data_IF_119465500000
#
_entry.id   IF_119465500000
#
_cell.length_a   1.000
_cell.length_b   1.000
_cell.length_c   1.000
_cell.angle_alpha   90.00
_cell.angle_beta   90.00
_cell.angle_gamma   90.00
#
_symmetry.space_group_name_H-M   'P 1'
#
loop_
_entity.id
_entity.type
_entity.pdbx_description
1 polymer ?
#
# COMPACT_ATOMS: atom_id res chain seq x y z
N UNK A 1 6.04 -43.84 19.55
CA UNK A 1 5.44 -42.77 20.60
C UNK A 1 6.46 -41.54 20.36
N UNK A 2 8.45 -41.88 20.55
CA UNK A 2 8.97 -40.66 20.35
C UNK A 2 8.99 -40.01 18.85
N UNK A 3 9.18 -40.68 17.96
CA UNK A 3 8.87 -40.41 16.51
C UNK A 3 8.00 -39.95 16.29
N UNK A 4 6.93 -40.40 16.66
CA UNK A 4 5.61 -39.58 16.03
C UNK A 4 5.49 -38.11 16.97
N UNK A 5 6.08 -37.52 17.92
CA UNK A 5 6.13 -36.60 18.60
C UNK A 5 7.19 -35.96 17.73
N UNK A 6 8.01 -36.42 17.49
CA UNK A 6 9.26 -35.76 16.62
C UNK A 6 8.65 -35.26 14.82
N UNK A 7 7.59 -35.86 14.65
CA UNK A 7 7.39 -35.69 13.27
C UNK A 7 5.76 -34.69 13.58
N UNK A 8 5.21 -34.64 14.50
CA UNK A 8 4.15 -33.81 14.77
C UNK A 8 4.82 -32.39 15.43
N UNK A 9 5.69 -32.33 15.60
CA UNK A 9 6.45 -31.05 16.48
C UNK A 9 7.20 -30.61 14.75
N UNK A 10 7.89 -30.92 14.07
CA UNK A 10 8.44 -31.14 12.41
C UNK A 10 7.51 -30.31 12.02
N UNK A 11 5.77 -30.94 11.98
CA UNK A 11 4.74 -30.44 11.09
C UNK A 11 4.37 -29.49 11.48
N UNK A 12 4.63 -29.03 12.70
CA UNK A 12 3.79 -27.59 13.75
C UNK A 12 5.35 -26.45 13.33
N UNK A 13 6.73 -26.90 13.26
CA UNK A 13 7.43 -26.35 12.78
C UNK A 13 7.53 -25.33 11.59
N UNK A 14 6.77 -26.41 10.49
CA UNK A 14 6.58 -25.87 9.18
C UNK A 14 5.51 -25.28 8.50
N UNK A 15 4.70 -25.35 9.61
CA UNK A 15 3.10 -24.25 9.46
C UNK A 15 3.42 -23.38 10.54
N UNK A 16 4.38 -22.76 10.54
CA UNK A 16 5.01 -21.11 11.17
C UNK A 16 5.26 -20.19 9.90
N UNK A 17 4.04 -19.37 9.74
CA UNK A 17 4.57 -18.04 8.66
C UNK A 17 5.99 -17.77 8.95
N UNK A 18 6.88 -17.65 8.09
CA UNK A 18 8.00 -17.30 8.45
C UNK A 18 8.56 -15.44 8.50
N UNK A 19 8.97 -14.93 9.67
CA UNK A 19 8.91 -13.75 10.19
C UNK A 19 8.88 -12.48 8.98
N UNK A 20 9.31 -13.26 7.99
CA UNK A 20 10.02 -12.38 6.45
C UNK A 20 8.49 -12.41 5.71
N UNK A 21 7.79 -13.34 6.27
CA UNK A 21 6.18 -13.30 5.34
C UNK A 21 5.13 -12.58 6.25
N UNK A 22 5.54 -12.62 7.85
CA UNK A 22 4.76 -11.76 8.34
C UNK A 22 4.92 -10.47 8.03
N UNK A 23 6.73 -9.70 8.32
CA UNK A 23 6.38 -8.24 7.82
C UNK A 23 5.98 -8.14 6.32
N UNK A 24 5.77 -8.62 5.11
CA UNK A 24 5.13 -8.57 4.01
C UNK A 24 3.74 -8.41 3.93
N UNK A 25 3.55 -9.28 4.64
CA UNK A 25 1.78 -9.37 5.26
C UNK A 25 1.44 -7.96 5.58
N UNK A 26 1.99 -7.51 6.65
CA UNK A 26 1.49 -6.64 7.59
C UNK A 26 2.15 -5.07 6.66
N UNK A 27 3.18 -5.22 6.21
CA UNK A 27 3.02 -4.18 4.41
C UNK A 27 2.11 -4.15 3.83
N UNK A 28 2.04 -5.29 3.62
CA UNK A 28 -0.21 -5.18 2.53
C UNK A 28 -0.90 -4.71 3.33
N UNK A 29 -0.98 -4.94 4.28
CA UNK A 29 -2.26 -4.59 5.65
C UNK A 29 -1.66 -2.85 5.29
N UNK A 30 -0.74 -2.59 5.95
CA UNK A 30 -0.87 -1.15 5.90
C UNK A 30 -0.86 -0.50 4.99
N UNK A 31 -0.33 -0.48 3.49
CA UNK A 31 -0.51 -0.43 2.47
C UNK A 31 -1.69 0.06 2.45
N UNK A 32 -2.40 -1.13 2.27
CA UNK A 32 -4.12 -0.97 1.79
C UNK A 32 -4.57 -0.60 3.18
N UNK A 33 -4.81 -0.30 4.04
CA UNK A 33 -5.06 0.97 4.93
C UNK A 33 -5.12 2.21 4.66
N UNK A 34 -3.66 2.82 4.15
CA UNK A 34 -3.05 3.41 4.11
C UNK A 34 -4.04 4.31 2.61
N UNK A 35 -3.76 3.63 1.94
CA UNK A 35 -4.89 3.87 0.50
C UNK A 35 -6.21 4.15 0.73
N UNK A 36 -7.17 3.13 1.52
CA UNK A 36 -8.65 3.08 2.16
C UNK A 36 -9.02 4.58 2.49
N UNK A 37 -7.91 4.81 3.82
CA UNK A 37 -8.34 5.82 4.15
C UNK A 37 -8.36 7.27 3.49
N UNK A 38 -7.83 7.49 1.79
CA UNK A 38 -7.21 8.87 1.18
C UNK A 38 -9.25 8.12 0.76
N UNK A 39 -10.00 7.43 0.15
CA UNK A 39 -10.55 6.99 -0.56
C UNK A 39 -12.14 7.46 -0.21
N UNK A 40 -12.64 7.97 1.15
CA UNK A 40 -13.70 8.94 1.14
C UNK A 40 -13.48 10.75 1.22
N UNK A 41 -12.50 10.97 1.93
CA UNK A 41 -12.27 12.17 1.85
C UNK A 41 -11.43 13.04 0.37
N UNK A 42 -10.66 11.87 -0.57
CA UNK A 42 -10.45 12.61 -2.14
C UNK A 42 -11.66 13.40 -2.48
N UNK A 43 -12.63 13.35 -2.97
CA UNK A 43 -13.98 14.20 -3.23
C UNK A 43 -14.06 15.06 -2.71
N UNK A 44 -13.70 15.15 -1.35
CA UNK A 44 -14.23 16.40 -0.65
C UNK A 44 -13.23 17.44 -0.60
N UNK A 45 -11.96 16.72 -0.70
CA UNK A 45 -10.52 17.77 -1.12
C UNK A 45 -10.91 18.19 -2.15
N UNK A 46 -10.57 17.83 -3.47
CA UNK A 46 -10.88 17.56 -4.61
C UNK A 46 -11.91 19.07 -4.97
N UNK A 47 -13.20 18.75 -4.17
CA UNK A 47 -14.48 19.91 -4.45
C UNK A 47 -14.23 21.43 -3.82
N UNK A 48 -13.33 21.44 -2.19
CA UNK A 48 -12.68 22.67 -1.88
C UNK A 48 -11.87 22.85 -2.29
N UNK A 49 -10.33 22.29 -2.57
CA UNK A 49 -9.76 22.92 -4.14
C UNK A 49 -10.10 22.80 -5.30
N UNK A 50 -10.93 22.97 -5.67
CA UNK A 50 -11.44 23.13 -7.23
C UNK A 50 -12.15 23.89 -7.14
N UNK A 51 -12.91 24.48 -5.90
CA UNK A 51 -14.85 24.74 -6.04
C UNK A 51 -15.49 24.59 -6.89
N UNK A 52 -15.48 22.76 -7.12
CA UNK A 52 -16.22 21.78 -8.00
C UNK A 52 -17.60 21.43 -7.04
N UNK A 53 -18.72 21.18 -8.16
CA UNK A 53 -19.61 20.45 -7.72
C UNK A 53 -18.92 18.88 -7.58
N UNK A 54 -20.11 18.20 -7.10
CA UNK A 54 -19.81 16.74 -6.55
C UNK A 54 -19.45 15.95 -8.03
N UNK A 55 -20.43 16.18 -9.48
CA UNK A 55 -20.42 15.30 -10.52
C UNK A 55 -18.71 15.93 -10.94
N UNK A 56 -18.24 17.25 -10.75
CA UNK A 56 -16.92 17.67 -11.54
C UNK A 56 -15.70 16.99 -10.60
N UNK A 57 -15.71 16.89 -9.32
CA UNK A 57 -14.64 16.14 -8.51
C UNK A 57 -14.61 14.78 -8.58
N UNK A 58 -16.37 14.27 -8.95
CA UNK A 58 -15.85 12.43 -9.75
C UNK A 58 -15.19 12.60 -11.06
N UNK A 59 -15.33 13.27 -11.72
CA UNK A 59 -14.71 13.05 -12.77
C UNK A 59 -13.22 13.91 -13.07
N UNK A 60 -12.70 14.53 -11.58
CA UNK A 60 -11.39 14.76 -11.63
C UNK A 60 -11.03 13.52 -10.87
N UNK A 61 -11.33 13.37 -10.02
CA UNK A 61 -10.96 11.98 -9.24
C UNK A 61 -10.79 10.64 -9.82
N UNK A 62 -11.21 10.40 -11.49
CA UNK A 62 -11.43 9.67 -12.07
C UNK A 62 -10.04 9.89 -12.90
N UNK A 63 -9.54 11.41 -13.22
CA UNK A 63 -8.23 11.55 -13.65
C UNK A 63 -6.94 11.04 -13.15
N UNK A 64 -7.81 11.53 -11.79
CA UNK A 64 -6.19 11.21 -10.48
C UNK A 64 -6.12 9.62 -10.22
N UNK A 65 -7.10 9.14 -10.92
CA UNK A 65 -7.20 7.50 -10.85
C UNK A 65 -6.06 7.08 -12.02
N UNK A 66 -6.87 7.92 -13.22
CA UNK A 66 -6.15 7.05 -14.26
C UNK A 66 -4.53 7.71 -14.55
N UNK A 67 -4.28 9.04 -14.12
CA UNK A 67 -2.94 8.77 -14.05
C UNK A 67 -1.88 8.25 -13.11
N UNK A 68 -2.35 8.08 -11.49
CA UNK A 68 -1.69 7.29 -10.81
C UNK A 68 -1.88 5.80 -11.30
N UNK A 69 -2.51 4.82 -12.15
CA UNK A 69 -2.48 3.69 -12.96
C UNK A 69 -1.47 3.70 -14.17
N UNK A 70 -1.76 4.78 -14.72
CA UNK A 70 -0.86 5.13 -15.75
C UNK A 70 0.53 5.06 -15.54
N UNK A 71 1.28 5.72 -14.34
CA UNK A 71 2.25 5.97 -14.01
C UNK A 71 2.72 4.84 -13.81
N UNK A 72 1.91 3.74 -12.46
CA UNK A 72 1.97 2.69 -12.34
C UNK A 72 2.49 1.70 -13.29
N UNK A 73 1.97 1.76 -14.61
CA UNK A 73 1.98 0.96 -15.22
C UNK A 73 3.20 1.26 -16.16
N UNK A 74 3.55 2.56 -16.62
CA UNK A 74 4.88 2.77 -16.82
C UNK A 74 6.53 2.54 -16.23
N UNK A 75 6.11 2.85 -14.99
CA UNK A 75 7.44 2.45 -13.73
C UNK A 75 7.31 1.31 -13.54
N UNK A 76 6.37 0.21 -13.68
CA UNK A 76 6.26 -0.84 -13.21
C UNK A 76 7.87 -1.75 -13.73
N UNK A 77 7.39 -1.56 -14.96
CA UNK A 77 9.14 -2.55 -15.17
C UNK A 77 10.03 -1.95 -14.66
N UNK A 78 10.19 -0.28 -14.65
CA UNK A 78 11.31 0.15 -14.38
C UNK A 78 11.74 -0.39 -12.74
N UNK A 79 10.50 -0.36 -11.89
CA UNK A 79 10.75 -1.30 -10.03
C UNK A 79 10.84 -2.29 -10.27
N UNK A 80 11.20 -3.05 -11.24
CA UNK A 80 11.51 -4.70 -11.47
C UNK A 80 12.30 -4.54 -11.44
N UNK A 81 12.95 -4.36 -12.64
CA UNK A 81 14.55 -4.15 -12.84
C UNK A 81 15.60 -3.51 -11.68
N UNK A 82 14.97 -2.53 -10.78
CA UNK A 82 15.44 -2.38 -9.99
C UNK A 82 15.49 -2.87 -9.02
N UNK A 83 14.38 -3.82 -8.50
CA UNK A 83 14.09 -4.71 -7.32
C UNK A 83 15.59 -5.77 -7.69
N UNK A 84 15.66 -6.44 -8.98
CA UNK A 84 16.09 -7.50 -9.22
C UNK A 84 17.87 -6.96 -9.22
N UNK A 85 17.93 -6.12 -9.51
CA UNK A 85 19.58 -5.56 -9.62
C UNK A 85 20.07 -4.94 -8.19
N UNK A 86 19.34 -4.51 -7.06
CA UNK A 86 19.83 -3.54 -6.52
C UNK A 86 19.05 -4.28 -4.65
N UNK A 87 18.38 -5.25 -5.39
CA UNK A 87 17.64 -6.51 -4.49
C UNK A 87 15.92 -5.76 -4.04
N UNK A 88 15.17 -6.40 -3.35
CA UNK A 88 13.92 -6.21 -3.02
C UNK A 88 14.15 -5.36 -1.95
N UNK A 89 14.26 -5.48 -0.79
CA UNK A 89 14.25 -5.14 0.05
C UNK A 89 14.33 -3.50 0.43
N UNK A 90 15.29 -2.80 -0.44
CA UNK A 90 15.75 -1.60 -0.64
C UNK A 90 14.65 -0.88 -1.88
N UNK A 91 14.10 -1.38 -2.83
CA UNK A 91 12.95 -1.15 -3.70
C UNK A 91 11.58 -1.03 -2.58
N UNK A 92 11.43 -1.89 -1.72
CA UNK A 92 10.43 -2.01 -0.93
C UNK A 92 10.52 -0.64 0.37
N UNK A 93 11.46 -0.62 0.52
CA UNK A 93 11.88 0.22 1.32
C UNK A 93 11.73 1.93 0.91
N UNK A 94 12.10 1.94 -0.15
CA UNK A 94 12.25 2.92 -0.99
C UNK A 94 11.07 3.61 -1.17
N UNK A 95 10.04 2.66 -1.67
CA UNK A 95 8.48 2.80 -1.78
C UNK A 95 7.64 3.14 -0.91
N UNK A 96 8.22 2.63 0.46
CA UNK A 96 7.45 2.87 1.58
C UNK A 96 7.67 4.47 2.33
N UNK A 97 8.73 4.92 1.93
CA UNK A 97 9.20 6.16 2.06
C UNK A 97 8.61 7.37 1.45
N UNK A 98 9.11 6.86 -0.09
CA UNK A 98 8.17 7.89 -1.34
C UNK A 98 6.76 7.57 -1.18
N UNK A 99 5.85 6.66 -0.15
CA UNK A 99 4.56 7.05 -0.34
C UNK A 99 3.99 7.91 1.18
N UNK A 100 5.17 7.46 2.36
CA UNK A 100 5.08 8.71 3.41
C UNK A 100 5.23 9.95 2.89
N UNK A 101 6.08 10.47 1.75
CA UNK A 101 6.33 11.66 1.17
C UNK A 101 4.83 12.26 0.58
N UNK A 102 4.42 11.41 -0.26
CA UNK A 102 3.34 11.69 -1.04
C UNK A 102 2.23 11.72 -0.68
N UNK A 103 2.00 10.96 0.74
CA UNK A 103 0.72 11.40 1.69
C UNK A 103 0.78 12.81 2.07
N UNK A 104 2.26 13.18 2.36
CA UNK A 104 2.38 14.58 2.94
C UNK A 104 2.22 15.68 1.79
N UNK A 105 2.76 15.60 0.67
CA UNK A 105 2.36 16.48 -0.59
C UNK A 105 0.65 16.65 -0.74
N UNK A 106 -0.19 15.06 -0.41
CA UNK A 106 -1.47 15.86 -0.59
C UNK A 106 -1.78 16.29 0.49
N UNK A 107 -1.65 15.88 1.91
CA UNK A 107 -1.78 16.67 3.24
C UNK A 107 -1.29 18.32 3.00
N UNK A 108 -0.66 18.59 2.42
CA UNK A 108 -0.60 20.06 2.23
C UNK A 108 -0.45 20.55 0.83
N UNK A 109 -1.44 19.96 0.10
CA UNK A 109 -1.85 20.24 -1.55
C UNK A 109 -2.69 21.40 -1.50
N UNK A 110 -2.13 22.81 -1.67
CA UNK A 110 -2.73 23.81 -2.25
C UNK A 110 -3.70 24.11 -3.22
N UNK A 111 -3.35 23.21 -4.51
CA UNK A 111 -4.30 23.53 -5.48
C UNK A 111 -4.51 21.43 -5.88
N UNK A 112 -5.45 22.14 -7.30
CA UNK A 112 -5.43 20.36 -7.84
C UNK A 112 -4.39 20.35 -8.56
N UNK A 113 -3.22 21.02 -9.05
CA UNK A 113 -2.34 20.39 -9.91
C UNK A 113 -1.51 19.93 -8.56
N UNK A 114 -1.14 19.93 -7.34
CA UNK A 114 -0.91 19.29 -6.37
C UNK A 114 -0.97 17.95 -6.34
N UNK A 115 -2.96 17.88 -6.27
CA UNK A 115 -3.05 16.63 -5.79
C UNK A 115 -2.45 15.59 -7.24
N UNK A 116 -2.55 16.07 -8.79
CA UNK A 116 -2.02 15.31 -10.00
C UNK A 116 -0.56 15.23 -9.62
N UNK A 117 0.10 15.96 -9.26
CA UNK A 117 1.93 15.79 -8.88
C UNK A 117 1.81 14.52 -7.83
N UNK A 118 1.08 14.68 -6.73
CA UNK A 118 0.88 13.46 -5.88
C UNK A 118 0.58 11.73 -6.20
N UNK A 119 -0.78 12.14 -7.06
CA UNK A 119 -0.76 10.87 -7.65
C UNK A 119 0.02 10.61 -8.98
N UNK A 120 0.76 11.26 -9.02
CA UNK A 120 1.56 10.91 -10.33
C UNK A 120 3.04 10.19 -9.33
N UNK A 121 3.53 11.10 -8.08
CA UNK A 121 4.66 10.06 -7.08
C UNK A 121 3.70 8.77 -6.66
N UNK A 122 2.98 8.68 -6.17
CA UNK A 122 1.71 7.66 -5.58
C UNK A 122 2.03 6.66 -6.91
N UNK A 123 1.64 6.65 -8.17
CA UNK A 123 2.24 5.69 -9.36
C UNK A 123 3.05 5.35 -9.29
N UNK A 124 4.43 6.30 -8.71
CA UNK A 124 5.75 5.70 -8.89
C UNK A 124 6.06 4.80 -8.39
N UNK A 125 5.90 5.28 -6.80
CA UNK A 125 6.00 4.47 -5.74
C UNK A 125 5.08 3.35 -5.48
N UNK A 126 3.86 3.27 -6.05
CA UNK A 126 2.86 2.19 -6.38
C UNK A 126 3.60 1.25 -7.13
N UNK A 127 4.36 1.29 -8.21
CA UNK A 127 4.85 0.30 -9.14
C UNK A 127 6.06 -0.66 -8.43
N UNK A 128 6.21 -0.68 -7.28
CA UNK A 128 6.77 -1.83 -6.37
C UNK A 128 6.01 -2.69 -5.76
N UNK A 129 4.54 -2.62 -5.61
CA UNK A 129 3.80 -3.55 -5.34
C UNK A 129 4.27 -5.05 -6.21
N UNK A 130 3.66 -5.64 -7.22
CA UNK A 130 4.32 -6.42 -8.38
C UNK A 130 5.37 -7.24 -8.14
N UNK A 131 6.75 -6.67 -7.70
CA UNK A 131 8.10 -7.05 -7.53
C UNK A 131 7.96 -7.35 -6.06
N UNK A 132 7.26 -6.65 -5.18
CA UNK A 132 6.79 -7.42 -3.95
C UNK A 132 6.15 -8.35 -3.50
N UNK A 133 5.27 -8.53 -4.24
CA UNK A 133 4.16 -10.22 -4.32
C UNK A 133 4.81 -11.21 -4.87
N UNK A 134 6.09 -10.92 -6.01
CA UNK A 134 7.02 -11.80 -6.63
C UNK A 134 7.17 -12.19 -5.59
N UNK A 135 8.45 -11.32 -4.66
CA UNK A 135 8.99 -11.34 -3.85
C UNK A 135 8.70 -12.65 -2.93
N UNK A 136 7.37 -12.57 -2.27
CA UNK A 136 6.61 -13.28 -1.52
C UNK A 136 6.66 -14.77 -2.21
N UNK A 137 6.19 -14.70 -3.84
CA UNK A 137 6.13 -16.18 -4.19
C UNK A 137 7.51 -16.79 -4.13
N UNK A 138 8.65 -16.33 -4.26
CA UNK A 138 9.98 -16.55 -4.18
C UNK A 138 10.44 -17.64 -2.64
N UNK A 139 9.54 -16.72 -1.74
CA UNK A 139 10.27 -16.93 -0.19
C UNK A 139 9.43 -18.83 -0.27
N UNK A 140 8.57 -19.00 -0.91
CA UNK A 140 6.99 -20.35 -0.57
C UNK A 140 6.87 -21.58 -1.48
N UNK A 141 7.46 -22.42 -1.06
CA UNK A 141 7.35 -23.98 -2.17
C UNK A 141 6.29 -23.52 -3.50
N UNK A 142 6.18 -24.37 -4.29
CA UNK A 142 4.83 -24.20 -5.22
C UNK A 142 3.72 -24.04 -4.09
N UNK A 143 3.66 -25.21 -3.67
CA UNK A 143 2.25 -26.21 -3.00
C UNK A 143 1.68 -25.13 -2.03
N UNK A 144 2.84 -24.11 -1.46
CA UNK A 144 2.09 -23.27 -0.37
C UNK A 144 1.93 -22.20 -0.91
N UNK A 145 2.14 -22.23 -2.01
CA UNK A 145 1.80 -20.44 -2.73
C UNK A 145 0.12 -19.98 -3.26
N UNK A 146 -0.79 -21.03 -2.98
CA UNK A 146 -2.32 -20.17 -2.84
C UNK A 146 -2.74 -19.88 -1.46
N UNK A 147 -2.03 -20.82 -0.94
CA UNK A 147 -2.63 -20.34 0.76
C UNK A 147 -1.74 -19.20 1.30
N UNK A 148 -0.60 -18.51 0.49
CA UNK A 148 0.35 -17.13 0.63
C UNK A 148 -0.67 -16.08 -0.28
N UNK A 149 -1.01 -16.34 -1.47
CA UNK A 149 -1.87 -15.52 -1.94
C UNK A 149 -3.28 -15.49 -1.56
N UNK A 150 -3.98 -16.43 -0.66
CA UNK A 150 -5.36 -16.52 0.12
C UNK A 150 -4.55 -14.95 0.97
N UNK A 151 -3.68 -15.36 2.01
CA UNK A 151 -3.48 -14.28 3.27
C UNK A 151 -3.13 -12.81 2.30
N UNK A 152 -2.96 -12.63 1.56
CA UNK A 152 -2.17 -11.22 0.56
C UNK A 152 -4.00 -10.75 0.41
N UNK A 153 -4.55 -11.49 -0.41
CA UNK A 153 -6.07 -11.41 -0.89
C UNK A 153 -6.47 -10.62 1.06
N UNK A 154 -6.23 -11.26 1.68
CA UNK A 154 -7.18 -11.13 3.17
C UNK A 154 -6.76 -9.55 3.78
N UNK A 155 -5.28 -9.58 4.04
CA UNK A 155 -4.63 -8.68 4.12
C UNK A 155 -5.31 -7.72 3.49
N UNK A 156 -5.34 -7.43 2.15
CA UNK A 156 -5.69 -6.58 1.33
C UNK A 156 -6.89 -5.87 1.81
N UNK A 157 -8.07 -7.00 1.98
CA UNK A 157 -9.62 -6.84 1.73
C UNK A 157 -9.56 -6.60 3.25
N UNK A 158 -8.78 -6.49 4.01
CA UNK A 158 -9.22 -6.20 5.65
C UNK A 158 -8.61 -4.67 5.86
N UNK A 159 -7.72 -4.33 4.86
CA UNK A 159 -7.08 -3.04 4.86
C UNK A 159 -8.13 -2.19 3.91
N UNK A 160 -8.64 -2.88 3.47
CA UNK A 160 -9.57 -1.95 2.33
C UNK A 160 -11.38 -2.00 2.67
N UNK A 161 -10.95 -2.61 4.39
CA UNK A 161 -12.50 -1.86 4.92
C UNK A 161 -12.21 -1.38 5.92
N UNK A 162 -11.27 -1.58 6.77
CA UNK A 162 -10.60 -0.74 8.04
C UNK A 162 -10.30 0.71 7.27
N UNK A 163 -9.59 0.80 6.15
CA UNK A 163 -9.07 2.00 5.87
C UNK A 163 -10.53 3.54 5.32
N UNK A 164 -11.24 2.86 4.75
CA UNK A 164 -12.15 4.24 4.76
C UNK A 164 -13.02 4.01 6.03
N UNK A 165 -13.23 3.75 7.03
CA UNK A 165 -13.61 3.73 8.75
C UNK A 165 -12.56 4.70 9.05
N UNK A 166 -11.37 4.45 8.82
CA UNK A 166 -10.59 5.12 9.62
C UNK A 166 -10.82 6.74 8.97
N UNK A 167 -10.60 6.71 7.68
CA UNK A 167 -10.58 8.19 6.79
C UNK A 167 -11.69 9.03 7.09
N UNK A 168 -13.18 7.90 7.14
CA UNK A 168 -13.70 9.21 7.41
C UNK A 168 -13.91 9.53 8.67
N UNK A 169 -13.71 8.86 10.01
CA UNK A 169 -13.42 9.66 11.27
C UNK A 169 -12.64 10.44 11.41
N UNK A 170 -11.55 10.23 11.06
CA UNK A 170 -10.48 11.46 10.67
C UNK A 170 -10.76 12.67 9.63
N UNK A 171 -11.33 11.86 8.68
CA UNK A 171 -11.82 13.45 7.59
C UNK A 171 -13.10 14.39 8.69
N UNK A 172 -13.90 14.00 9.48
CA UNK A 172 -14.87 14.34 10.02
C UNK A 172 -13.83 15.31 11.27
N UNK A 173 -12.37 15.48 11.46
CA UNK A 173 -11.71 16.27 12.12
C UNK A 173 -10.92 17.26 10.82
N UNK A 174 -10.80 16.99 10.07
CA UNK A 174 -10.99 17.56 8.97
C UNK A 174 -10.00 16.88 7.84
N UNK A 175 -10.46 17.40 5.94
CA UNK A 175 -10.47 16.84 5.12
C UNK A 175 -8.85 16.36 5.01
N UNK A 176 -7.86 16.93 6.03
CA UNK A 176 -6.47 16.67 5.30
C UNK A 176 -5.92 15.71 6.60
N UNK A 177 -6.76 15.47 7.38
CA UNK A 177 -6.34 14.37 8.57
C UNK A 177 -5.89 13.45 8.13
N UNK A 178 -6.52 12.46 7.43
CA UNK A 178 -6.66 11.14 7.02
C UNK A 178 -5.19 11.10 6.12
N UNK A 179 -4.72 12.56 5.28
CA UNK A 179 -3.82 12.53 4.47
C UNK A 179 -1.98 12.12 5.59
N UNK A 180 -2.36 13.02 6.65
CA UNK A 180 -1.04 12.91 7.72
C UNK A 180 -1.54 11.53 8.05
N UNK A 181 -2.34 10.58 8.73
CA UNK A 181 -2.54 9.34 9.26
C UNK A 181 -1.86 8.48 8.27
N UNK A 182 -2.18 8.62 6.89
CA UNK A 182 -2.03 7.98 6.27
C UNK A 182 -0.17 7.91 5.81
N UNK A 183 0.13 9.31 6.13
CA UNK A 183 1.59 9.75 6.04
C UNK A 183 2.71 9.04 6.76
N UNK A 184 1.88 9.40 8.51
CA UNK A 184 2.39 8.60 9.41
C UNK A 184 2.20 7.29 9.63
N UNK A 185 1.71 6.49 8.63
CA UNK A 185 1.41 4.41 9.15
C UNK A 185 2.41 4.32 8.01
N UNK A 186 2.92 4.71 6.68
CA UNK A 186 3.39 4.52 6.08
C UNK A 186 4.52 4.82 6.11
N UNK A 187 5.29 5.95 6.79
CA UNK A 187 6.91 5.88 7.93
C UNK A 187 6.60 5.18 8.55
N UNK A 188 5.95 4.80 9.41
CA UNK A 188 5.99 3.77 10.52
C UNK A 188 6.30 2.61 10.21
N UNK A 189 5.76 2.30 8.79
CA UNK A 189 5.96 0.82 8.07
C UNK A 189 7.38 1.09 7.69
N UNK A 190 7.20 1.93 6.86
CA UNK A 190 9.02 2.40 6.71
C UNK A 190 10.26 1.73 7.88
N UNK A 191 10.04 2.09 9.05
CA UNK A 191 10.86 2.34 9.99
C UNK A 191 10.72 0.98 10.63
N UNK A 192 9.86 0.28 9.98
CA UNK A 192 9.49 -1.62 10.76
C UNK A 192 10.19 -2.05 9.88
N UNK A 193 10.45 -1.70 8.69
CA UNK A 193 11.14 -2.35 7.81
C UNK A 193 12.61 -2.48 7.32
N UNK A 194 13.04 -1.31 8.19
CA UNK A 194 14.97 -1.25 8.36
C UNK A 194 15.24 -2.14 9.03
#
# INVERSE_FOLDING_TARGET
MRVEIQVTAQAHKEQAIPPAIRFLLGTILLNAIGFGIIIPVMPELVMDLGHASLSEATAIGGSLSLLYAATQFVFGPLAGNLSDRFGRRPVLLGSLFGFSVDFLVLAFAPTLGWLYFGRFLSGIFGASNAPAQSAIADLVPPDGRPRLFGFIGAAFGIGFVIGPVIGGLLGELGHRVPFFAAAALALANFIYGM
#
